data_IF_332862009789
#
_entry.id   IF_332862009789
#
_cell.length_a   1.000
_cell.length_b   1.000
_cell.length_c   1.000
_cell.angle_alpha   90.00
_cell.angle_beta   90.00
_cell.angle_gamma   90.00
#
_symmetry.space_group_name_H-M   'P 1'
#
loop_
_entity.id
_entity.type
_entity.pdbx_description
1 polymer ?
#
# COMPACT_ATOMS: atom_id res chain seq x y z
N UNK A 1 6.47 8.27 -12.77
CA UNK A 1 6.60 8.71 -11.89
C UNK A 1 6.92 7.86 -10.28
N UNK A 2 7.95 8.40 -10.27
CA UNK A 2 8.95 7.11 -8.75
C UNK A 2 9.04 8.16 -7.60
N UNK A 3 7.80 8.16 -6.65
CA UNK A 3 7.42 9.29 -5.29
C UNK A 3 7.78 8.06 -4.12
N UNK A 4 8.41 8.23 -3.24
CA UNK A 4 8.34 6.79 -2.32
C UNK A 4 7.13 6.89 -1.37
N UNK A 5 7.07 5.45 -0.75
CA UNK A 5 5.76 5.63 0.17
C UNK A 5 5.38 7.09 1.05
N UNK A 6 4.30 7.32 1.34
CA UNK A 6 4.45 8.47 2.24
C UNK A 6 4.74 9.93 1.74
N UNK A 7 5.01 9.85 0.24
CA UNK A 7 5.79 11.14 -0.08
C UNK A 7 4.52 12.07 -0.93
N UNK A 8 2.86 11.80 -0.68
CA UNK A 8 1.68 12.56 -1.11
C UNK A 8 1.31 12.12 -2.67
N UNK A 9 1.95 11.06 -2.97
CA UNK A 9 1.32 10.20 -4.55
C UNK A 9 -0.11 11.06 -5.02
N UNK A 10 -0.81 10.79 -4.21
CA UNK A 10 -2.01 11.11 -4.13
C UNK A 10 -2.41 12.93 -4.40
N UNK A 11 -1.18 13.10 -3.51
CA UNK A 11 -1.34 15.15 -3.70
C UNK A 11 -0.85 15.51 -4.87
N UNK A 12 0.24 14.77 -5.47
CA UNK A 12 0.75 14.86 -6.77
C UNK A 12 -0.34 14.75 -7.88
N UNK A 13 -0.78 13.49 -7.74
CA UNK A 13 -2.01 12.74 -8.62
C UNK A 13 -2.92 14.15 -8.81
N UNK A 14 -3.93 14.40 -8.23
CA UNK A 14 -4.73 15.50 -7.89
C UNK A 14 -4.09 16.97 -8.27
N UNK A 15 -2.63 17.56 -8.20
CA UNK A 15 -2.16 18.40 -8.94
C UNK A 15 -2.22 18.70 -10.44
N UNK A 16 -1.24 16.91 -10.70
CA UNK A 16 -1.85 17.15 -12.27
C UNK A 16 -3.14 16.81 -12.54
N UNK A 17 -4.27 16.39 -12.15
CA UNK A 17 -5.74 16.57 -12.49
C UNK A 17 -6.12 17.54 -12.64
N UNK A 18 -5.43 18.79 -11.86
CA UNK A 18 -6.58 19.94 -11.86
C UNK A 18 -5.54 21.05 -12.98
N UNK A 19 -4.23 20.57 -12.94
CA UNK A 19 -3.29 21.20 -14.22
C UNK A 19 -3.79 20.50 -16.04
N UNK A 20 -4.64 19.23 -15.69
CA UNK A 20 -5.38 19.21 -17.15
C UNK A 20 -6.73 19.66 -17.07
N UNK A 21 -7.56 19.73 -16.29
CA UNK A 21 -8.55 20.34 -16.27
C UNK A 21 -8.89 21.70 -16.36
N UNK A 22 -7.64 22.76 -16.11
CA UNK A 22 -7.17 23.82 -16.18
C UNK A 22 -6.86 24.55 -17.66
N UNK A 23 -6.53 23.39 -18.42
CA UNK A 23 -6.35 22.83 -19.54
C UNK A 23 -7.41 22.82 -20.50
N UNK A 24 -8.56 22.77 -20.23
CA UNK A 24 -10.12 22.22 -20.31
C UNK A 24 -9.78 20.91 -20.82
N UNK A 25 -9.16 20.03 -20.19
CA UNK A 25 -8.84 18.64 -20.35
C UNK A 25 -9.48 17.42 -19.76
N UNK A 26 -9.89 16.31 -20.02
CA UNK A 26 -10.40 15.25 -19.20
C UNK A 26 -9.41 14.52 -18.43
N UNK A 27 -9.12 13.78 -17.29
CA UNK A 27 -8.23 13.08 -16.92
C UNK A 27 -9.04 11.80 -15.65
N UNK A 28 -8.40 10.80 -15.77
CA UNK A 28 -8.67 9.81 -14.66
C UNK A 28 -7.63 9.54 -14.10
N UNK A 29 -8.06 9.42 -12.59
CA UNK A 29 -7.04 8.49 -11.55
C UNK A 29 -7.39 6.96 -11.69
N UNK A 30 -6.57 6.15 -11.99
CA UNK A 30 -7.07 4.48 -11.55
C UNK A 30 -6.17 4.07 -10.86
N UNK A 31 -7.45 3.38 -9.63
CA UNK A 31 -6.68 2.24 -8.58
C UNK A 31 -7.14 0.94 -9.08
N UNK A 32 -6.00 0.28 -8.52
CA UNK A 32 -6.53 -1.28 -8.10
C UNK A 32 -7.01 -1.94 -7.20
N UNK A 33 -7.27 -1.08 -6.25
CA UNK A 33 -8.02 -1.57 -5.06
C UNK A 33 -9.43 -0.58 -4.69
N UNK A 34 -10.32 -1.09 -4.32
CA UNK A 34 -11.69 -0.27 -4.40
C UNK A 34 -11.44 0.37 -2.69
N UNK A 35 -10.84 -0.06 -1.71
CA UNK A 35 -10.33 0.59 -0.72
C UNK A 35 -9.26 2.06 -1.00
N UNK A 36 -9.22 2.38 -1.92
CA UNK A 36 -8.37 3.57 -2.55
C UNK A 36 -9.26 4.20 -3.32
N UNK A 37 -10.40 4.04 -3.69
CA UNK A 37 -11.27 4.69 -4.12
C UNK A 37 -11.87 5.84 -3.58
N UNK A 38 -12.48 5.63 -2.22
CA UNK A 38 -13.39 6.52 -1.30
C UNK A 38 -11.85 7.14 -0.51
N UNK A 39 -11.18 7.03 0.05
CA UNK A 39 -9.69 7.71 0.10
C UNK A 39 -9.27 8.82 -1.26
N UNK A 40 -9.63 8.34 -2.02
CA UNK A 40 -8.76 9.62 -3.20
C UNK A 40 -10.04 10.05 -3.48
N UNK A 41 -11.45 9.54 -3.60
CA UNK A 41 -12.48 10.44 -4.08
C UNK A 41 -12.39 11.78 -2.88
N UNK A 42 -12.36 11.47 -1.28
CA UNK A 42 -12.13 12.37 -0.08
C UNK A 42 -11.20 13.20 -0.22
N UNK A 43 -9.94 12.71 -0.49
CA UNK A 43 -8.89 13.92 -1.12
C UNK A 43 -9.33 14.61 -2.14
N UNK A 44 -9.74 14.46 -3.15
CA UNK A 44 -10.02 15.45 -4.31
C UNK A 44 -11.28 16.42 -3.77
N UNK A 45 -12.08 15.64 -3.32
CA UNK A 45 -13.04 16.79 -2.37
C UNK A 45 -12.35 17.57 -1.44
N UNK A 46 -11.29 17.53 -0.74
CA UNK A 46 -10.82 17.99 0.06
C UNK A 46 -10.07 19.35 -0.72
N UNK A 47 -9.60 19.18 -1.77
CA UNK A 47 -9.38 20.06 -2.63
C UNK A 47 -10.26 20.91 -3.36
N UNK A 48 -11.28 20.65 -3.30
CA UNK A 48 -12.47 21.31 -3.64
C UNK A 48 -12.16 21.01 -5.87
N UNK A 49 -12.05 19.78 -5.50
CA UNK A 49 -11.87 19.20 -7.24
C UNK A 49 -13.37 18.39 -7.42
N UNK A 50 -14.30 18.73 -7.93
CA UNK A 50 -15.35 18.30 -8.28
C UNK A 50 -15.38 17.13 -9.61
N UNK A 51 -15.83 15.87 -9.05
CA UNK A 51 -14.85 14.75 -10.12
C UNK A 51 -16.60 13.36 -9.81
N UNK A 52 -16.20 12.26 -10.40
CA UNK A 52 -17.31 11.13 -11.01
C UNK A 52 -16.42 10.13 -10.30
N UNK A 53 -17.28 8.56 -9.85
CA UNK A 53 -16.37 7.44 -9.50
C UNK A 53 -16.94 6.31 -10.12
N UNK A 54 -16.07 6.10 -10.85
CA UNK A 54 -16.29 4.74 -11.83
C UNK A 54 -16.32 3.55 -11.34
N UNK A 55 -16.84 3.36 -9.97
CA UNK A 55 -16.66 1.87 -9.44
C UNK A 55 -17.94 1.25 -8.98
N UNK A 56 -18.70 -0.13 -9.72
CA UNK A 56 -19.39 -0.37 -9.28
C UNK A 56 -21.11 0.48 -9.15
N UNK A 57 -21.54 -0.04 -8.25
CA UNK A 57 -22.77 1.07 -7.66
C UNK A 57 -22.23 1.84 -6.97
N UNK A 58 -21.18 2.48 -6.94
CA UNK A 58 -20.75 3.97 -6.04
C UNK A 58 -22.24 5.02 -6.38
N UNK A 59 -22.01 5.72 -5.07
CA UNK A 59 -23.24 7.06 -5.09
C UNK A 59 -22.52 8.18 -6.24
N UNK A 60 -21.30 8.23 -6.09
CA UNK A 60 -20.69 9.64 -6.47
C UNK A 60 -20.48 9.31 -8.23
N UNK A 61 -21.16 8.33 -8.49
CA UNK A 61 -21.14 7.94 -10.32
C UNK A 61 -21.67 9.13 -10.86
N UNK A 62 -20.64 9.88 -11.74
CA UNK A 62 -21.17 10.99 -12.08
C UNK A 62 -20.41 10.77 -13.39
N UNK A 63 -20.25 10.58 -14.54
CA UNK A 63 -19.80 10.02 -15.91
C UNK A 63 -19.19 11.41 -16.91
N UNK A 64 -20.49 12.36 -16.58
CA UNK A 64 -19.57 13.40 -17.45
C UNK A 64 -19.25 14.74 -16.75
N UNK A 65 -18.12 14.26 -15.86
CA UNK A 65 -17.67 15.05 -15.27
C UNK A 65 -16.47 14.86 -15.65
N UNK A 66 -15.47 15.88 -16.24
CA UNK A 66 -14.46 15.76 -16.55
C UNK A 66 -12.99 15.21 -15.85
N UNK A 67 -13.17 14.91 -14.58
CA UNK A 67 -12.19 14.39 -13.43
C UNK A 67 -13.01 12.71 -12.89
N UNK A 68 -12.28 11.78 -13.32
CA UNK A 68 -12.70 10.49 -12.68
C UNK A 68 -11.36 9.76 -11.77
N UNK A 69 -12.54 9.62 -11.24
CA UNK A 69 -11.44 8.31 -10.21
C UNK A 69 -12.03 7.24 -10.12
N UNK A 70 -11.45 5.78 -10.90
CA UNK A 70 -11.74 4.90 -11.61
C UNK A 70 -11.13 3.27 -10.70
N UNK A 71 -12.24 2.66 -10.53
CA UNK A 71 -11.20 1.14 -10.20
C UNK A 71 -11.14 0.55 -11.47
N UNK A 72 -9.99 -0.37 -11.44
CA UNK A 72 -9.80 -0.61 -12.67
C UNK A 72 -10.44 -1.94 -12.86
N UNK A 73 -10.87 -2.94 -12.12
CA UNK A 73 -11.92 -4.07 -12.32
C UNK A 73 -13.19 -3.93 -13.23
N UNK A 74 -13.71 -2.09 -12.65
CA UNK A 74 -15.13 -1.69 -13.52
C UNK A 74 -14.72 -1.02 -14.42
N UNK A 75 -13.51 -0.40 -15.08
CA UNK A 75 -13.32 -0.01 -15.98
C UNK A 75 -13.05 -0.79 -17.33
N UNK A 76 -12.34 -2.44 -16.42
CA UNK A 76 -12.06 -3.12 -17.93
C UNK A 76 -13.34 -3.77 -18.12
N UNK A 77 -14.67 -3.92 -17.72
CA UNK A 77 -15.80 -4.82 -17.80
C UNK A 77 -16.55 -3.70 -18.50
N UNK A 78 -16.59 -2.16 -17.72
CA UNK A 78 -17.85 -1.24 -18.27
C UNK A 78 -17.82 -0.44 -19.44
N UNK A 79 -15.78 -0.59 -19.57
CA UNK A 79 -14.85 0.56 -20.71
C UNK A 79 -14.97 1.84 -19.45
N UNK A 80 -13.71 2.38 -20.54
CA UNK A 80 -13.25 3.18 -20.02
C UNK A 80 -13.73 4.96 -19.89
N UNK A 81 -13.71 5.57 -19.05
CA UNK A 81 -14.26 6.90 -19.55
C UNK A 81 -13.04 7.73 -20.22
N UNK A 82 -14.06 8.99 -21.04
CA UNK A 82 -13.52 9.48 -21.85
C UNK A 82 -12.38 10.82 -20.93
N UNK A 83 -11.20 10.33 -21.59
CA UNK A 83 -9.79 11.24 -20.82
C UNK A 83 -8.77 11.66 -21.64
N UNK A 84 -7.85 12.34 -21.51
CA UNK A 84 -7.15 12.99 -22.33
C UNK A 84 -4.80 12.42 -21.45
N UNK A 85 -5.99 12.60 -20.35
CA UNK A 85 -5.36 12.02 -18.86
C UNK A 85 -5.47 11.08 -18.00
N UNK A 86 -4.85 10.04 -17.96
CA UNK A 86 -4.77 8.90 -17.30
C UNK A 86 -3.42 8.71 -16.26
N UNK A 87 -3.91 8.66 -15.11
CA UNK A 87 -3.02 8.63 -13.67
C UNK A 87 -2.90 7.41 -13.26
N UNK A 88 -2.33 6.51 -13.27
CA UNK A 88 -2.17 4.58 -12.62
C UNK A 88 -1.72 4.93 -11.45
N UNK A 89 -2.38 4.59 -10.24
CA UNK A 89 -1.63 4.38 -8.98
C UNK A 89 -0.95 3.02 -9.10
N UNK A 90 -0.13 2.85 -8.01
CA UNK A 90 1.18 1.43 -7.90
C UNK A 90 1.27 0.77 -9.63
N UNK A 91 1.65 1.67 -10.33
CA UNK A 91 2.22 1.42 -11.70
C UNK A 91 3.00 0.16 -11.77
N UNK A 92 3.88 0.13 -10.59
CA UNK A 92 4.65 -1.25 -10.72
C UNK A 92 4.07 -2.28 -11.20
N UNK A 93 2.90 -2.29 -10.40
CA UNK A 93 1.28 -3.82 -11.56
C UNK A 93 0.22 -3.02 -12.12
N UNK A 94 1.11 -3.35 -13.49
CA UNK A 94 0.06 -3.38 -14.86
C UNK A 94 -0.81 -4.78 -15.24
N UNK A 95 -2.11 -4.78 -14.96
CA UNK A 95 -3.37 -5.66 -15.27
C UNK A 95 -3.18 -5.59 -16.87
N UNK A 96 -3.58 -5.98 -17.41
CA UNK A 96 -4.01 -6.60 -18.82
C UNK A 96 -5.04 -5.01 -19.52
N UNK A 97 -5.55 -4.83 -18.67
CA UNK A 97 -6.64 -3.49 -18.86
C UNK A 97 -6.03 -2.51 -18.98
N UNK A 98 -4.47 -1.88 -17.67
CA UNK A 98 -4.01 -1.25 -18.42
C UNK A 98 -3.07 -0.89 -19.30
N UNK A 99 -2.27 -1.69 -19.60
CA UNK A 99 -1.69 -2.04 -20.73
C UNK A 99 -2.36 -1.73 -22.17
N UNK A 100 -3.64 -2.15 -22.24
CA UNK A 100 -4.66 -2.01 -23.24
C UNK A 100 -4.89 -0.48 -23.24
N UNK A 101 -5.47 0.04 -22.26
CA UNK A 101 -5.29 1.59 -22.25
C UNK A 101 -4.34 2.62 -22.65
N UNK A 102 -2.86 1.92 -21.68
CA UNK A 102 -2.19 2.90 -22.72
C UNK A 102 -1.71 2.75 -23.79
N UNK A 103 -1.83 1.48 -24.28
CA UNK A 103 -1.53 1.44 -26.25
C UNK A 103 -2.70 2.36 -26.46
N UNK A 104 -4.10 2.53 -26.47
CA UNK A 104 -5.12 3.10 -26.61
C UNK A 104 -4.82 4.81 -26.87
N UNK A 105 -3.95 5.21 -25.61
CA UNK A 105 -3.71 6.68 -25.65
C UNK A 105 -2.79 7.13 -25.99
N UNK A 106 -1.85 6.05 -26.44
CA UNK A 106 -0.35 6.56 -27.31
C UNK A 106 -0.66 6.48 -28.49
N UNK A 107 -1.27 5.58 -29.17
CA UNK A 107 -1.99 5.52 -30.64
C UNK A 107 -2.55 6.83 -30.68
N UNK A 108 -3.37 7.80 -29.91
CA UNK A 108 -4.36 9.28 -29.83
C UNK A 108 -3.24 10.32 -29.41
N UNK A 109 -3.73 11.18 -28.60
CA UNK A 109 -2.88 12.44 -27.93
C UNK A 109 -3.12 12.62 -26.49
N UNK A 110 -3.47 11.01 -26.19
CA UNK A 110 -3.65 11.09 -24.69
C UNK A 110 -2.07 10.87 -23.68
N UNK A 111 -2.20 11.26 -22.94
CA UNK A 111 -0.75 10.91 -21.92
C UNK A 111 -1.13 10.07 -20.62
N UNK A 112 -0.18 9.17 -20.47
CA UNK A 112 -0.71 8.24 -18.87
C UNK A 112 0.85 8.45 -17.86
N UNK A 113 0.69 9.40 -16.86
CA UNK A 113 1.18 8.92 -16.28
C UNK A 113 1.29 7.59 -14.99
N UNK A 114 1.97 6.92 -14.84
CA UNK A 114 2.36 5.75 -13.69
C UNK A 114 3.48 6.32 -12.58
N UNK A 115 2.19 6.83 -11.25
CA UNK A 115 3.23 6.64 -9.89
C UNK A 115 3.62 5.46 -9.34
N UNK A 116 4.40 5.47 -9.07
CA UNK A 116 5.16 4.09 -7.89
C UNK A 116 5.96 4.70 -6.71
N UNK A 117 6.19 3.76 -5.89
CA UNK A 117 7.14 4.12 -4.71
C UNK A 117 7.98 3.06 -5.50
N UNK A 118 8.00 2.34 -6.28
CA UNK A 118 9.05 0.98 -6.50
C UNK A 118 9.30 0.49 -8.41
N UNK A 119 9.86 1.17 -9.03
CA UNK A 119 9.83 1.41 -10.61
C UNK A 119 10.38 0.35 -11.00
N UNK A 120 10.87 -0.31 -10.22
CA UNK A 120 11.70 -1.87 -10.25
C UNK A 120 11.39 -2.97 -11.02
N UNK A 121 9.75 -3.03 -11.14
CA UNK A 121 9.44 -4.25 -11.87
C UNK A 121 9.86 -4.29 -12.98
N UNK A 122 10.19 -5.63 -13.57
CA UNK A 122 10.66 -6.12 -14.91
C UNK A 122 9.68 -5.81 -16.84
N UNK A 123 9.75 -4.95 -17.22
CA UNK A 123 9.22 -4.81 -18.27
C UNK A 123 8.14 -3.18 -18.23
N UNK A 124 8.29 -2.63 -17.20
CA UNK A 124 7.76 -1.56 -17.21
C UNK A 124 8.57 -0.51 -18.36
N UNK A 125 9.57 -0.55 -18.70
CA UNK A 125 10.20 0.46 -19.64
C UNK A 125 8.91 -0.11 -21.15
N UNK A 126 8.52 -0.84 -21.25
CA UNK A 126 7.85 -1.29 -22.34
C UNK A 126 6.52 -0.54 -22.61
N UNK A 127 6.15 -0.01 -21.57
CA UNK A 127 4.67 1.09 -21.51
C UNK A 127 5.19 2.43 -20.77
N UNK A 128 6.64 2.64 -20.16
CA UNK A 128 6.12 4.30 -20.00
C UNK A 128 7.48 4.81 -20.80
N UNK A 129 8.09 5.71 -20.83
CA UNK A 129 9.23 6.03 -21.86
C UNK A 129 10.08 6.93 -21.03
N UNK A 130 9.77 7.32 -19.53
CA UNK A 130 10.97 7.86 -18.99
C UNK A 130 10.37 6.88 -17.47
N UNK A 131 11.50 7.42 -16.79
CA UNK A 131 11.29 7.33 -15.08
C UNK A 131 11.79 9.09 -14.50
N UNK A 132 10.38 9.73 -13.55
CA UNK A 132 10.80 11.11 -12.99
C UNK A 132 10.77 10.65 -11.86
N UNK A 133 12.21 10.72 -11.11
CA UNK A 133 12.53 10.46 -9.92
C UNK A 133 11.94 12.52 -9.08
N UNK A 134 10.56 12.13 -8.15
CA UNK A 134 10.12 13.38 -7.41
C UNK A 134 10.95 13.53 -6.21
N UNK A 135 11.45 12.72 -5.51
CA UNK A 135 12.30 13.03 -4.62
C UNK A 135 13.02 11.62 -4.27
N UNK A 136 13.14 11.77 -2.65
CA UNK A 136 14.00 10.13 -1.67
C UNK A 136 13.42 10.42 -0.31
N UNK A 137 13.07 8.92 -0.25
CA UNK A 137 13.06 9.31 1.44
C UNK A 137 13.76 9.67 2.19
N UNK A 138 15.33 10.16 1.66
CA UNK A 138 16.04 10.51 2.68
C UNK A 138 15.82 12.08 2.57
N UNK A 139 15.42 12.77 1.49
CA UNK A 139 14.93 13.90 1.48
C UNK A 139 13.69 14.26 2.26
N UNK A 140 12.89 13.58 2.21
CA UNK A 140 11.76 13.23 2.82
C UNK A 140 12.02 13.26 4.27
N UNK A 141 12.63 12.83 4.53
CA UNK A 141 13.03 13.06 6.19
C UNK A 141 13.77 14.00 7.19
N UNK A 142 14.56 14.75 5.73
CA UNK A 142 15.29 15.67 5.96
C UNK A 142 14.42 17.09 6.00
N UNK A 143 13.54 16.94 5.34
CA UNK A 143 12.47 17.82 5.25
C UNK A 143 11.51 17.95 6.32
N UNK A 144 11.63 16.95 7.01
CA UNK A 144 10.53 16.77 7.98
C UNK A 144 9.15 16.11 7.59
N UNK A 145 8.99 15.78 6.27
CA UNK A 145 7.63 15.50 6.14
C UNK A 145 7.62 13.26 6.15
N UNK A 146 8.30 12.83 7.47
CA UNK A 146 8.48 11.42 7.23
C UNK A 146 9.78 11.30 8.49
N UNK A 147 9.98 10.61 9.09
CA UNK A 147 10.48 10.03 10.18
C UNK A 147 11.54 9.92 10.53
N UNK A 148 12.67 10.09 10.95
CA UNK A 148 13.76 8.89 10.73
C UNK A 148 13.07 7.27 11.77
N UNK A 149 14.64 6.59 10.91
CA UNK A 149 14.37 5.37 11.37
C UNK A 149 15.20 4.64 12.21
N UNK A 150 14.92 3.43 12.37
CA UNK A 150 16.44 2.10 12.55
C UNK A 150 16.08 1.23 12.24
N UNK A 151 16.95 0.60 12.11
CA UNK A 151 16.73 -1.15 11.82
C UNK A 151 17.27 -1.73 12.38
N UNK A 152 16.55 -2.78 12.95
CA UNK A 152 17.21 -3.78 14.22
C UNK A 152 16.89 -5.18 12.80
N UNK A 153 17.78 -6.23 13.06
CA UNK A 153 18.03 -7.45 12.41
C UNK A 153 17.94 -8.37 13.31
N UNK A 154 17.21 -9.28 13.43
CA UNK A 154 17.31 -10.41 14.22
C UNK A 154 17.28 -11.79 14.16
N UNK A 155 17.19 -13.04 14.54
CA UNK A 155 16.88 -14.18 13.99
C UNK A 155 16.46 -14.22 12.71
N UNK A 156 17.35 -14.75 11.44
CA UNK A 156 16.67 -15.31 10.12
C UNK A 156 16.49 -17.08 10.50
N UNK A 157 15.21 -17.29 9.87
CA UNK A 157 14.93 -18.47 9.14
C UNK A 157 16.08 -18.87 8.52
N UNK A 158 16.38 -20.21 8.95
CA UNK A 158 17.27 -21.02 7.55
C UNK A 158 15.99 -21.35 6.51
N UNK A 159 16.57 -21.01 5.41
CA UNK A 159 15.55 -21.04 4.43
C UNK A 159 16.61 -22.25 3.29
N UNK A 160 17.48 -22.99 3.90
CA UNK A 160 18.11 -23.96 3.35
C UNK A 160 16.95 -24.90 2.51
N UNK A 161 17.43 -25.35 1.45
CA UNK A 161 16.23 -26.24 0.78
C UNK A 161 14.60 -25.77 0.76
N UNK A 162 14.28 -24.79 0.66
CA UNK A 162 12.99 -24.00 0.77
C UNK A 162 12.92 -24.21 -0.49
N UNK A 163 11.44 -24.33 -1.38
CA UNK A 163 11.42 -24.64 -2.98
C UNK A 163 11.04 -22.70 -3.30
N UNK A 164 11.40 -22.23 -4.07
CA UNK A 164 11.10 -21.32 -4.88
C UNK A 164 10.03 -21.43 -6.28
N UNK A 165 8.69 -20.65 -5.97
CA UNK A 165 7.68 -20.69 -6.81
C UNK A 165 7.73 -19.18 -6.98
N UNK A 166 7.33 -18.74 -8.43
CA UNK A 166 7.32 -17.70 -8.89
C UNK A 166 8.26 -16.13 -8.39
N UNK A 167 9.32 -16.70 -7.89
CA UNK A 167 10.35 -16.03 -7.65
C UNK A 167 10.82 -15.67 -6.06
N UNK A 168 9.43 -16.04 -5.22
CA UNK A 168 9.50 -16.17 -3.94
C UNK A 168 9.61 -17.89 -2.86
N UNK A 169 9.36 -17.67 -2.03
CA UNK A 169 9.68 -18.98 -0.95
C UNK A 169 8.18 -19.17 -1.31
N UNK A 170 8.10 -21.01 -1.29
CA UNK A 170 7.03 -21.31 -1.18
C UNK A 170 6.49 -21.03 0.63
N UNK A 171 5.34 -20.76 0.05
CA UNK A 171 4.49 -20.37 1.28
C UNK A 171 4.41 -21.05 2.70
N UNK A 172 4.09 -22.38 2.21
CA UNK A 172 4.21 -23.59 3.31
C UNK A 172 5.27 -24.15 3.71
N UNK A 173 6.20 -24.17 2.98
CA UNK A 173 7.81 -24.57 3.50
C UNK A 173 8.36 -23.62 4.40
N UNK A 174 8.08 -22.17 3.77
CA UNK A 174 8.70 -21.02 4.72
C UNK A 174 7.78 -20.93 6.03
N UNK A 175 6.90 -20.88 6.15
CA UNK A 175 6.23 -20.89 7.37
C UNK A 175 6.59 -21.71 8.06
N UNK A 176 6.78 -22.86 8.17
CA UNK A 176 7.34 -23.76 9.00
C UNK A 176 8.71 -23.64 9.43
N UNK A 177 9.75 -22.87 8.57
CA UNK A 177 10.67 -22.40 9.21
C UNK A 177 10.96 -21.31 10.01
N UNK A 178 9.89 -20.10 9.42
CA UNK A 178 9.53 -19.10 10.30
C UNK A 178 8.55 -19.07 11.12
N UNK A 179 7.77 -20.49 11.50
CA UNK A 179 7.44 -20.37 12.74
C UNK A 179 8.35 -21.01 14.11
N UNK A 180 9.85 -21.32 13.71
CA UNK A 180 10.84 -21.53 14.53
C UNK A 180 11.48 -20.52 15.24
N UNK A 181 11.26 -19.41 14.54
CA UNK A 181 11.79 -18.19 14.70
C UNK A 181 10.89 -16.97 15.89
N UNK A 182 9.53 -17.50 15.67
CA UNK A 182 8.92 -16.65 16.74
C UNK A 182 8.73 -15.99 17.82
N UNK A 183 9.14 -16.73 18.49
CA UNK A 183 9.71 -16.51 20.11
C UNK A 183 10.79 -15.40 19.80
N UNK A 184 11.64 -15.50 19.22
CA UNK A 184 13.04 -14.51 18.71
C UNK A 184 11.83 -12.82 18.10
N UNK A 185 11.28 -12.57 17.37
CA UNK A 185 10.26 -11.86 16.97
C UNK A 185 9.52 -10.99 18.18
N UNK A 186 9.02 -12.17 18.97
CA UNK A 186 8.14 -11.37 20.03
C UNK A 186 9.34 -10.68 21.14
N UNK A 187 11.01 -11.17 20.93
CA UNK A 187 11.47 -11.00 22.29
C UNK A 187 12.03 -9.50 21.91
N UNK A 188 12.25 -9.13 20.35
CA UNK A 188 13.06 -8.58 19.83
C UNK A 188 11.80 -7.13 19.82
N UNK A 189 10.85 -7.34 19.52
CA UNK A 189 9.48 -6.09 19.95
C UNK A 189 9.53 -5.63 21.32
N UNK A 190 9.34 -6.72 22.23
CA UNK A 190 9.63 -6.39 23.88
C UNK A 190 10.47 -5.46 24.02
N UNK A 191 12.05 -5.20 23.42
CA UNK A 191 13.43 -5.14 23.58
C UNK A 191 13.40 -3.70 22.75
N UNK A 192 13.18 -3.44 21.59
CA UNK A 192 13.19 -2.71 20.68
C UNK A 192 11.83 -2.02 20.32
N UNK A 193 10.61 -2.16 19.98
CA UNK A 193 9.14 -1.98 19.82
C UNK A 193 8.72 -0.99 21.17
N UNK A 194 8.95 -1.45 22.29
CA UNK A 194 8.92 -0.47 23.59
C UNK A 194 7.28 -0.24 23.94
N UNK A 195 6.33 -0.76 23.45
CA UNK A 195 5.01 -0.57 23.23
C UNK A 195 4.44 0.22 22.43
N UNK A 196 5.49 0.32 21.38
CA UNK A 196 4.92 1.32 20.16
C UNK A 196 3.54 0.42 19.67
N UNK A 197 2.86 0.75 18.71
CA UNK A 197 1.60 0.62 18.19
C UNK A 197 2.74 -0.52 16.57
N UNK A 198 2.23 -1.02 16.03
CA UNK A 198 2.74 -1.87 14.76
C UNK A 198 2.76 -2.70 14.21
N UNK A 199 2.61 -2.49 13.14
CA UNK A 199 2.68 -3.74 11.66
C UNK A 199 3.09 -4.75 11.92
N UNK A 200 2.61 -6.60 11.94
CA UNK A 200 3.57 -7.14 11.48
C UNK A 200 3.09 -7.87 10.70
N UNK A 201 4.26 -8.44 9.54
CA UNK A 201 3.88 -9.27 8.37
C UNK A 201 4.58 -10.62 8.56
N UNK A 202 3.11 -11.82 8.76
CA UNK A 202 3.75 -13.29 8.62
C UNK A 202 3.54 -13.43 7.40
N UNK A 203 3.89 -14.81 6.98
CA UNK A 203 3.89 -15.64 6.15
C UNK A 203 2.42 -16.37 5.22
N UNK A 204 1.50 -16.84 6.37
CA UNK A 204 0.40 -17.59 6.54
C UNK A 204 -0.48 -17.31 7.71
N UNK A 205 -1.68 -17.73 7.39
CA UNK A 205 -2.63 -17.77 8.43
C UNK A 205 -2.05 -18.57 9.45
N UNK A 206 -1.81 -19.60 9.55
CA UNK A 206 -1.34 -20.40 10.42
C UNK A 206 0.34 -19.53 11.37
N UNK A 207 0.65 -19.14 10.69
CA UNK A 207 2.17 -17.88 11.17
C UNK A 207 1.32 -16.71 11.79
N UNK A 208 0.04 -16.15 11.51
CA UNK A 208 0.19 -14.95 11.72
C UNK A 208 -0.67 -15.85 13.23
N UNK A 209 -1.57 -16.81 13.17
CA UNK A 209 -2.29 -17.35 14.45
C UNK A 209 -0.97 -17.24 15.36
N UNK A 210 -0.27 -17.67 15.27
CA UNK A 210 1.44 -18.45 16.16
C UNK A 210 2.00 -16.82 16.77
N UNK A 211 2.02 -16.08 15.89
CA UNK A 211 2.25 -14.54 16.18
C UNK A 211 1.57 -13.98 17.24
N UNK A 212 0.29 -13.81 16.73
CA UNK A 212 -0.77 -13.88 18.01
C UNK A 212 -0.76 -14.33 18.95
N UNK A 213 -0.53 -15.42 19.27
CA UNK A 213 -0.46 -16.35 20.30
C UNK A 213 0.76 -16.09 21.28
N UNK A 214 1.46 -15.71 20.83
CA UNK A 214 2.85 -15.62 21.19
C UNK A 214 2.85 -13.94 22.03
N UNK A 215 2.48 -13.00 21.01
CA UNK A 215 2.78 -11.60 21.40
C UNK A 215 1.29 -11.46 22.85
N UNK A 216 0.14 -11.92 22.80
CA UNK A 216 -0.76 -12.13 23.84
C UNK A 216 0.01 -12.70 24.91
N UNK A 217 0.54 -13.82 24.95
CA UNK A 217 0.84 -14.67 25.83
C UNK A 217 2.79 -13.56 26.70
N UNK A 218 2.71 -12.96 25.92
CA UNK A 218 3.83 -11.57 26.13
C UNK A 218 3.51 -10.45 26.98
N UNK A 219 1.75 -10.40 26.79
CA UNK A 219 0.97 -9.50 27.23
C UNK A 219 1.07 -8.58 26.40
N UNK A 220 1.02 -8.62 25.27
CA UNK A 220 0.84 -7.33 24.51
C UNK A 220 -0.34 -7.82 23.12
N UNK A 221 -1.28 -6.92 23.36
CA UNK A 221 -2.71 -6.90 22.93
C UNK A 221 -2.67 -7.02 21.61
N UNK A 222 -2.86 -7.57 20.67
CA UNK A 222 -2.62 -7.90 19.09
C UNK A 222 -3.99 -8.80 18.48
N UNK A 223 -4.53 -7.86 17.67
CA UNK A 223 -5.66 -8.72 16.49
C UNK A 223 -4.69 -9.28 14.85
N UNK A 224 -5.30 -10.04 14.94
CA UNK A 224 -5.45 -10.58 13.25
C UNK A 224 -5.93 -9.42 12.39
N UNK A 225 -5.02 -10.06 11.20
CA UNK A 225 -5.88 -9.46 9.84
C UNK A 225 -5.52 -9.87 8.99
N UNK A 226 -6.41 -11.10 8.37
CA UNK A 226 -6.11 -11.67 7.36
C UNK A 226 -7.41 -12.03 7.12
N UNK A 227 -7.29 -12.93 5.13
CA UNK A 227 -7.88 -12.85 4.70
C UNK A 227 -9.61 -14.06 4.93
N UNK A 228 -9.15 -14.26 6.13
CA UNK A 228 -10.01 -15.91 6.35
C UNK A 228 -11.39 -14.88 7.22
N UNK A 229 -10.65 -13.45 8.28
CA UNK A 229 -11.60 -12.47 8.70
C UNK A 229 -12.49 -12.31 7.88
N UNK A 230 -14.02 -12.25 8.69
CA UNK A 230 -15.30 -11.71 7.48
C UNK A 230 -14.12 -10.07 7.03
N UNK A 231 -15.32 -9.12 6.20
CA UNK A 231 -14.92 -7.92 5.91
C UNK A 231 -15.50 -7.03 6.66
N UNK A 232 -16.44 -7.22 7.65
CA UNK A 232 -16.88 -6.57 8.59
C UNK A 232 -15.85 -6.46 10.16
N UNK A 233 -15.40 -7.64 10.28
CA UNK A 233 -14.50 -7.73 11.54
C UNK A 233 -13.42 -6.97 11.14
N UNK A 234 -12.82 -7.04 10.11
CA UNK A 234 -11.62 -6.26 9.20
C UNK A 234 -11.68 -5.14 9.04
N UNK A 235 -12.74 -4.29 9.00
CA UNK A 235 -13.21 -3.16 8.96
C UNK A 235 -13.62 -2.30 10.19
N UNK A 236 -13.71 -3.40 11.28
CA UNK A 236 -14.18 -2.83 13.05
C UNK A 236 -12.84 -3.08 13.76
N UNK A 237 -11.90 -4.15 13.12
CA UNK A 237 -10.75 -3.83 13.65
C UNK A 237 -9.64 -2.72 13.31
N UNK A 238 -10.28 -2.39 11.78
CA UNK A 238 -9.15 -1.47 11.49
C UNK A 238 -9.58 -0.16 12.25
N UNK A 239 -10.84 0.09 12.04
CA UNK A 239 -11.72 1.69 12.71
C UNK A 239 -11.39 1.22 14.42
N UNK A 240 -10.82 0.82 15.14
CA UNK A 240 -10.56 0.46 16.54
C UNK A 240 -9.37 0.83 16.77
N UNK A 241 -8.35 -0.23 15.40
CA UNK A 241 -6.67 -0.30 15.66
C UNK A 241 -6.06 1.76 15.29
N UNK A 242 -6.82 2.15 14.86
CA UNK A 242 -7.03 3.73 14.18
C UNK A 242 -7.33 4.48 15.29
N UNK A 243 -7.83 4.40 16.30
CA UNK A 243 -8.39 5.14 17.76
C UNK A 243 -6.89 5.52 18.55
N UNK A 244 -6.37 6.70 18.77
CA UNK A 244 -5.31 6.81 19.73
C UNK A 244 -5.54 6.22 20.85
N UNK A 245 -6.30 5.91 21.55
CA UNK A 245 -7.04 5.16 22.85
C UNK A 245 -7.10 3.82 22.53
N UNK A 246 -6.67 3.03 21.43
CA UNK A 246 -6.92 1.60 20.90
C UNK A 246 -6.04 0.85 22.04
N UNK A 247 -6.37 -0.14 22.82
CA UNK A 247 -5.84 -1.04 23.41
C UNK A 247 -5.26 -1.88 22.69
N UNK A 248 -5.67 -2.38 21.18
CA UNK A 248 -4.53 -3.07 20.00
C UNK A 248 -3.30 -1.99 19.98
N UNK A 249 -2.58 -3.06 20.37
CA UNK A 249 -1.44 -2.76 20.11
C UNK A 249 -0.35 -2.77 18.87
N UNK A 250 -0.85 -4.37 18.02
CA UNK A 250 -0.65 -4.92 16.95
C UNK A 250 -1.54 -5.38 16.15
N UNK A 251 -1.19 -5.06 15.01
CA UNK A 251 -1.49 -6.07 13.69
C UNK A 251 -0.74 -7.06 13.50
N UNK A 252 -1.23 -7.96 13.22
CA UNK A 252 -0.47 -9.57 12.81
C UNK A 252 -1.33 -9.82 12.01
N UNK A 253 -0.58 -9.98 10.24
CA UNK A 253 -1.02 -10.07 9.41
C UNK A 253 -0.29 -10.83 8.43
N UNK A 254 -1.06 -11.29 7.23
CA UNK A 254 -0.53 -11.78 5.67
C UNK A 254 -0.48 -10.70 4.76
N UNK A 255 0.45 -10.28 3.98
CA UNK A 255 0.26 -9.29 3.22
C UNK A 255 -0.92 -8.05 2.79
N UNK A 256 -2.29 -8.91 3.53
CA UNK A 256 -2.68 -8.05 2.79
C UNK A 256 -2.76 -6.63 3.59
N UNK A 257 -3.04 -6.21 4.66
CA UNK A 257 -2.53 -4.65 5.13
C UNK A 257 -1.14 -4.35 5.21
N UNK A 258 -0.49 -4.98 3.85
CA UNK A 258 0.83 -4.48 3.25
C UNK A 258 0.38 -3.07 2.24
N UNK A 259 -0.73 -2.93 1.71
CA UNK A 259 -1.59 -2.10 0.71
C UNK A 259 -2.76 -1.98 1.38
N UNK A 260 -3.16 -0.31 1.36
CA UNK A 260 -3.96 0.56 1.43
C UNK A 260 -4.63 0.77 2.70
N UNK A 261 -3.62 -0.24 3.58
CA UNK A 261 -3.62 -0.22 5.41
C UNK A 261 -3.04 1.75 5.33
N UNK A 262 -3.78 2.22 5.97
CA UNK A 262 -3.17 4.04 6.37
C UNK A 262 -3.71 4.12 7.97
N UNK A 263 -2.09 4.00 8.76
CA UNK A 263 -2.45 4.45 10.18
C UNK A 263 -0.91 5.26 10.55
N UNK A 264 -1.43 6.20 10.81
CA UNK A 264 -0.41 7.39 10.80
C UNK A 264 0.74 6.73 12.44
N UNK A 265 -0.17 6.43 13.45
CA UNK A 265 0.29 5.96 14.44
C UNK A 265 1.58 4.69 14.39
N UNK A 266 1.19 4.46 13.36
CA UNK A 266 2.40 3.00 13.48
C UNK A 266 3.86 3.26 13.43
N UNK A 267 4.37 3.07 14.40
CA UNK A 267 6.19 3.69 14.72
C UNK A 267 6.68 2.19 14.55
N UNK A 268 6.31 0.98 15.08
CA UNK A 268 7.20 -0.37 14.48
C UNK A 268 6.42 -0.86 13.57
N UNK A 269 7.23 -1.55 12.79
CA UNK A 269 7.24 -2.39 11.43
C UNK A 269 8.12 -3.54 11.40
N UNK A 270 7.25 -4.78 11.82
CA UNK A 270 8.19 -6.12 12.29
C UNK A 270 7.76 -6.90 10.47
N UNK A 271 8.91 -7.58 10.13
CA UNK A 271 9.07 -8.34 9.17
C UNK A 271 9.42 -9.64 9.72
N UNK A 272 8.49 -10.45 10.33
CA UNK A 272 8.38 -11.60 10.32
C UNK A 272 8.41 -12.81 8.90
N UNK A 273 8.61 -12.29 7.89
CA UNK A 273 8.20 -12.97 6.50
C UNK A 273 9.15 -12.77 5.98
N UNK A 274 10.17 -13.87 5.62
CA UNK A 274 11.07 -13.75 4.81
C UNK A 274 11.00 -13.89 3.53
N UNK A 275 11.55 -12.89 2.99
CA UNK A 275 11.13 -12.17 1.36
C UNK A 275 12.36 -12.59 0.87
N UNK A 276 12.04 -12.93 -0.41
CA UNK A 276 13.56 -13.65 -1.59
C UNK A 276 13.44 -12.15 -2.51
N UNK A 277 12.66 -12.10 -3.00
CA UNK A 277 12.56 -10.62 -4.35
C UNK A 277 11.25 -9.91 -4.04
N UNK A 278 10.27 -9.43 -3.55
CA UNK A 278 9.32 -9.04 -3.03
C UNK A 278 10.29 -7.73 -2.77
N UNK A 279 11.14 -6.72 -3.38
CA UNK A 279 11.84 -5.22 -2.62
C UNK A 279 10.42 -4.49 -2.99
N UNK A 280 9.75 -4.69 -3.56
CA UNK A 280 8.69 -3.64 -3.67
C UNK A 280 7.31 -3.67 -2.23
N UNK A 281 7.14 -4.72 -1.79
CA UNK A 281 6.30 -5.14 -0.89
C UNK A 281 7.20 -5.50 0.67
N UNK A 282 8.82 -4.80 0.54
CA UNK A 282 9.10 -4.51 1.74
C UNK A 282 9.38 -3.09 1.95
N UNK A 283 9.70 -2.35 0.23
CA UNK A 283 9.47 -0.89 0.73
C UNK A 283 8.49 -0.28 1.18
N UNK A 284 7.07 -0.80 0.70
CA UNK A 284 5.80 -0.56 1.34
C UNK A 284 5.38 -0.43 2.43
N UNK A 285 5.89 -2.16 2.73
CA UNK A 285 5.57 -1.97 4.46
C UNK A 285 6.35 -0.87 5.37
N UNK A 286 8.05 -1.27 5.21
CA UNK A 286 8.46 -0.24 5.63
C UNK A 286 8.47 1.56 5.54
N UNK A 287 7.18 1.70 4.38
CA UNK A 287 6.54 2.86 4.56
C UNK A 287 5.81 3.46 5.35
N UNK A 288 5.14 2.63 5.68
CA UNK A 288 4.60 2.42 6.73
C UNK A 288 4.58 3.05 8.01
N UNK A 289 5.67 2.75 8.10
CA UNK A 289 5.96 3.47 9.86
C UNK A 289 7.03 4.78 9.86
N UNK A 290 7.23 5.30 8.63
CA UNK A 290 7.50 6.98 8.32
C UNK A 290 6.44 8.02 8.75
N UNK A 291 5.37 7.73 8.24
CA UNK A 291 4.80 8.85 8.56
C UNK A 291 4.82 9.65 9.62
N UNK A 292 4.49 10.79 9.53
CA UNK A 292 4.34 11.71 10.40
C UNK A 292 2.50 11.25 11.10
N UNK A 293 2.20 11.35 12.39
CA UNK A 293 1.32 11.34 13.19
C UNK A 293 1.12 12.37 13.91
N UNK A 294 0.68 13.75 13.79
CA UNK A 294 0.29 14.50 14.89
C UNK A 294 -0.48 14.57 15.79
N UNK A 295 -1.05 13.39 16.46
CA UNK A 295 -1.53 12.70 17.52
C UNK A 295 -0.79 12.05 18.37
N UNK A 296 0.54 11.66 17.76
CA UNK A 296 1.47 10.70 18.64
C UNK A 296 2.45 11.89 18.87
N UNK A 297 2.67 12.42 18.03
CA UNK A 297 4.01 13.42 18.21
C UNK A 297 5.52 12.51 17.23
N UNK A 298 4.90 11.80 16.88
CA UNK A 298 5.71 11.18 15.85
C UNK A 298 5.86 11.71 14.56
#
# INVERSE_FOLDING_TARGET
INAPTGSGKTVLASALMELAQEKGKRASFVVDRLSLIDQTSATLFRYGMDHGVVQSTHPNFRPSLPLQVCSVQTVSRRGWPESDLDVFDEAHVLHAAHKGRIQQLKNGTGLVIGLTATPFTKGLAKWFDAVVNVTTTRKLINDGWLVPYRIFSCAEPDMTGVKVTAGEWDSTESSKKALQVVGDVVAEYLKHGQGRKFICSGVDTAHVEELCRQFIAAGVNVASYTYKDDQEDRAETTVEFRKPTSTIQGLVTVTAASRGFDVPDVSCVIMARPLRKSLAEHIQLLGRGLRISPETGK
#
